data_IF_850691111426
#
_entry.id   IF_850691111426
#
_cell.length_a   1.000
_cell.length_b   1.000
_cell.length_c   1.000
_cell.angle_alpha   90.00
_cell.angle_beta   90.00
_cell.angle_gamma   90.00
#
_symmetry.space_group_name_H-M   'P 1'
#
loop_
_entity.id
_entity.type
_entity.pdbx_description
1 polymer ?
#
# COMPACT_ATOMS: atom_id res chain seq x y z
N UNK A 1 -11.78 -39.95 -16.07
CA UNK A 1 -11.99 -39.42 -17.28
C UNK A 1 -10.51 -38.14 -17.15
N UNK A 2 -9.48 -37.90 -17.87
CA UNK A 2 -8.13 -36.96 -17.64
C UNK A 2 -8.68 -35.52 -18.37
N UNK A 3 -8.25 -34.67 -17.62
CA UNK A 3 -8.60 -33.26 -17.70
C UNK A 3 -8.61 -32.61 -18.89
N UNK A 4 -9.24 -31.92 -19.48
CA UNK A 4 -9.27 -30.94 -20.78
C UNK A 4 -9.39 -29.93 -20.19
N UNK A 5 -8.58 -29.32 -19.17
CA UNK A 5 -8.26 -27.69 -19.39
C UNK A 5 -8.44 -27.04 -20.12
N UNK A 6 -9.57 -26.26 -20.56
CA UNK A 6 -9.76 -25.60 -21.89
C UNK A 6 -8.91 -24.63 -22.37
N UNK A 7 -8.46 -24.27 -23.61
CA UNK A 7 -7.33 -23.77 -23.71
C UNK A 7 -8.05 -21.89 -23.61
N UNK A 8 -8.85 -21.94 -23.60
CA UNK A 8 -9.71 -20.69 -23.07
C UNK A 8 -9.65 -20.67 -21.56
N UNK A 9 -9.77 -21.47 -20.84
CA UNK A 9 -9.51 -21.23 -19.29
C UNK A 9 -7.99 -20.96 -18.86
N UNK A 10 -7.39 -21.72 -19.85
CA UNK A 10 -5.57 -21.71 -19.69
C UNK A 10 -5.18 -20.18 -20.14
N UNK A 11 -6.33 -19.70 -21.26
CA UNK A 11 -6.28 -18.72 -21.59
C UNK A 11 -6.44 -17.55 -20.36
N UNK A 12 -7.59 -17.52 -20.11
CA UNK A 12 -8.35 -16.80 -18.52
C UNK A 12 -6.99 -16.81 -17.77
N UNK A 13 -6.59 -17.75 -17.03
CA UNK A 13 -5.76 -17.73 -15.89
C UNK A 13 -4.92 -16.92 -16.27
N UNK A 14 -4.26 -17.14 -17.72
CA UNK A 14 -2.37 -16.65 -18.21
C UNK A 14 -3.08 -15.07 -18.16
N UNK A 15 -4.24 -14.55 -18.40
CA UNK A 15 -4.59 -12.94 -18.63
C UNK A 15 -4.69 -12.42 -17.33
N UNK A 16 -5.27 -13.21 -16.49
CA UNK A 16 -5.47 -12.60 -14.97
C UNK A 16 -4.28 -12.77 -14.42
N UNK A 17 -3.49 -13.38 -13.91
CA UNK A 17 -2.54 -13.78 -13.85
C UNK A 17 -1.20 -12.30 -14.22
N UNK A 18 -0.82 -12.10 -15.73
CA UNK A 18 -0.34 -11.00 -16.41
C UNK A 18 -0.83 -9.36 -15.18
N UNK A 19 -2.28 -9.79 -15.13
CA UNK A 19 -2.98 -8.35 -14.88
C UNK A 19 -2.45 -8.17 -13.47
N UNK A 20 -2.99 -9.03 -12.67
CA UNK A 20 -2.08 -9.07 -11.62
C UNK A 20 -0.71 -8.82 -10.84
N UNK A 21 -0.01 -9.20 -11.81
CA UNK A 21 1.79 -9.19 -11.67
C UNK A 21 2.02 -7.90 -12.21
N UNK A 22 1.05 -7.14 -12.92
CA UNK A 22 1.33 -6.03 -13.40
C UNK A 22 0.78 -4.74 -12.05
N UNK A 23 -0.50 -5.17 -11.52
CA UNK A 23 -0.93 -4.41 -10.37
C UNK A 23 0.03 -4.39 -9.67
N UNK A 24 0.45 -5.53 -8.83
CA UNK A 24 1.86 -5.96 -7.80
C UNK A 24 2.71 -5.21 -8.02
N UNK A 25 3.18 -4.97 -9.49
CA UNK A 25 4.30 -3.88 -9.74
C UNK A 25 4.47 -2.66 -9.84
N UNK A 26 3.10 -2.10 -10.18
CA UNK A 26 2.98 -0.78 -10.15
C UNK A 26 2.84 -0.75 -8.45
N UNK A 27 2.07 -1.09 -7.08
CA UNK A 27 2.23 -1.08 -5.94
C UNK A 27 3.35 -1.49 -5.41
N UNK A 28 4.23 -2.14 -5.67
CA UNK A 28 5.36 -2.11 -5.38
C UNK A 28 6.69 -0.70 -5.93
N UNK A 29 6.39 -0.13 -6.79
CA UNK A 29 6.83 1.12 -7.45
C UNK A 29 6.36 2.38 -6.26
N UNK A 30 4.72 2.19 -5.91
CA UNK A 30 4.31 2.56 -5.36
C UNK A 30 4.56 3.14 -3.68
N UNK A 31 5.13 2.14 -3.51
CA UNK A 31 5.64 1.90 -1.57
C UNK A 31 6.81 2.54 -1.70
N UNK A 32 8.02 2.08 -3.13
CA UNK A 32 8.89 2.89 -3.13
C UNK A 32 8.85 4.33 -3.15
N UNK A 33 8.63 4.60 -3.90
CA UNK A 33 8.06 6.02 -4.26
C UNK A 33 7.75 6.59 -2.75
N UNK A 34 6.57 6.28 -2.25
CA UNK A 34 6.29 6.53 -0.16
C UNK A 34 7.49 6.36 0.58
N UNK A 35 8.38 5.57 0.35
CA UNK A 35 9.59 5.41 1.57
C UNK A 35 10.47 6.46 0.65
N UNK A 36 11.00 6.95 -0.21
CA UNK A 36 11.70 8.01 -1.10
C UNK A 36 10.91 9.18 -0.34
N UNK A 37 9.49 9.76 -0.52
CA UNK A 37 9.04 10.39 0.31
C UNK A 37 8.88 11.15 1.61
N UNK A 38 8.86 9.91 2.49
CA UNK A 38 9.33 9.90 3.71
C UNK A 38 11.06 10.08 4.12
N UNK A 39 11.65 9.70 3.55
CA UNK A 39 13.04 10.10 3.30
C UNK A 39 13.40 11.69 3.20
N UNK A 40 12.54 12.45 2.31
CA UNK A 40 12.41 13.34 1.74
C UNK A 40 12.20 14.41 2.69
N UNK A 41 10.80 13.83 3.41
CA UNK A 41 10.06 14.77 3.96
C UNK A 41 11.28 14.98 5.38
N UNK A 42 11.92 13.98 5.94
CA UNK A 42 12.91 14.10 6.92
C UNK A 42 14.09 14.56 6.49
N UNK A 43 14.45 14.38 5.41
CA UNK A 43 15.50 16.05 5.27
C UNK A 43 15.13 17.64 5.18
N UNK A 44 13.50 17.22 4.74
CA UNK A 44 13.37 18.70 4.55
C UNK A 44 13.21 19.25 5.99
N UNK A 45 12.75 18.66 7.17
CA UNK A 45 12.52 19.25 8.27
C UNK A 45 13.74 19.18 8.47
N UNK A 46 14.98 17.98 9.06
CA UNK A 46 16.23 18.71 9.09
C UNK A 46 16.71 19.67 8.79
N UNK A 47 16.71 20.35 7.67
CA UNK A 47 16.90 21.72 6.92
C UNK A 47 15.64 23.09 7.73
N UNK A 48 14.91 22.88 7.94
CA UNK A 48 13.38 23.32 8.48
C UNK A 48 14.36 23.85 9.74
N UNK A 49 14.49 22.80 10.75
CA UNK A 49 15.23 23.03 11.91
C UNK A 49 15.93 24.19 12.13
N UNK A 50 17.37 23.14 10.81
CA UNK A 50 18.27 24.58 10.81
C UNK A 50 18.08 26.04 10.59
N UNK A 51 17.23 25.98 10.25
CA UNK A 51 16.76 27.43 9.09
C UNK A 51 16.31 28.21 11.02
N UNK A 52 15.97 27.62 11.32
CA UNK A 52 14.63 27.72 12.51
C UNK A 52 15.62 27.81 13.53
N UNK A 53 16.33 27.21 14.00
CA UNK A 53 17.68 27.52 15.50
C UNK A 53 18.52 28.77 14.69
N UNK A 54 18.84 28.87 13.33
CA UNK A 54 19.21 30.01 13.20
C UNK A 54 18.48 31.19 13.50
N UNK A 55 17.62 31.43 12.87
CA UNK A 55 16.58 32.32 13.00
C UNK A 55 16.78 33.08 14.80
N UNK A 56 16.11 31.31 15.45
CA UNK A 56 15.56 31.58 17.01
C UNK A 56 17.00 31.82 17.59
N UNK A 57 18.12 31.64 17.56
CA UNK A 57 19.41 32.42 17.95
C UNK A 57 19.86 33.92 17.73
N UNK A 58 19.35 34.19 16.59
CA UNK A 58 19.68 36.17 16.44
C UNK A 58 18.50 36.01 17.26
N UNK A 59 17.13 36.20 17.02
CA UNK A 59 16.04 36.87 17.94
C UNK A 59 16.51 36.38 19.67
N UNK A 60 17.10 37.54 19.98
CA UNK A 60 17.11 37.90 21.82
C UNK A 60 15.59 38.24 22.24
N UNK A 61 14.97 38.91 21.70
CA UNK A 61 13.54 39.10 22.58
C UNK A 61 12.80 38.15 22.71
N UNK A 62 12.20 36.30 22.36
CA UNK A 62 12.07 35.22 22.22
C UNK A 62 12.90 34.63 23.81
N UNK A 63 11.69 34.61 24.39
CA UNK A 63 12.01 33.56 25.65
C UNK A 63 12.69 32.18 24.94
N UNK A 64 13.15 31.56 26.22
CA UNK A 64 13.51 29.98 25.85
C UNK A 64 12.15 28.90 25.76
N UNK A 65 11.04 29.31 26.59
CA UNK A 65 9.65 28.38 26.21
C UNK A 65 9.07 29.20 24.67
N UNK A 66 9.01 30.00 24.20
CA UNK A 66 9.14 30.43 22.68
C UNK A 66 9.71 29.69 21.95
N UNK A 67 10.60 29.83 22.03
CA UNK A 67 11.53 28.98 21.17
C UNK A 67 11.66 27.42 21.05
N UNK A 68 11.52 27.05 21.92
CA UNK A 68 11.00 25.54 22.19
C UNK A 68 9.73 24.73 21.58
N UNK A 69 8.87 26.14 21.91
CA UNK A 69 7.43 25.54 21.06
C UNK A 69 7.49 25.91 19.49
N UNK A 70 8.25 26.49 19.31
CA UNK A 70 8.17 26.88 17.75
C UNK A 70 9.21 25.46 17.19
N UNK A 71 10.21 24.77 17.81
CA UNK A 71 10.53 23.85 17.36
C UNK A 71 9.99 22.64 17.55
N UNK A 72 9.05 22.74 18.40
CA UNK A 72 8.01 21.45 18.91
C UNK A 72 6.99 21.59 18.03
N UNK A 73 6.24 22.84 17.36
CA UNK A 73 5.94 23.10 16.29
C UNK A 73 6.07 22.24 15.05
N UNK A 74 7.22 22.52 14.98
CA UNK A 74 8.07 22.27 13.72
C UNK A 74 7.92 20.79 13.71
N UNK A 75 8.31 19.72 14.81
CA UNK A 75 8.50 18.63 14.55
C UNK A 75 6.95 18.07 14.51
N UNK A 76 6.49 18.06 15.54
CA UNK A 76 4.47 17.85 15.54
C UNK A 76 4.25 17.89 13.58
N UNK A 77 4.57 19.02 12.94
CA UNK A 77 4.06 19.24 11.21
C UNK A 77 5.11 18.08 10.44
N UNK A 78 6.23 17.75 11.25
CA UNK A 78 6.88 16.98 9.93
C UNK A 78 6.33 15.21 10.66
N UNK A 79 6.05 15.10 11.93
CA UNK A 79 5.54 14.02 12.47
C UNK A 79 3.97 13.78 11.86
N UNK A 80 3.13 14.23 11.85
CA UNK A 80 1.70 14.34 11.14
C UNK A 80 2.25 13.92 9.50
N UNK A 81 3.04 14.78 8.76
CA UNK A 81 3.08 14.52 7.46
C UNK A 81 3.79 12.96 6.70
N UNK A 82 5.01 12.58 7.91
CA UNK A 82 4.98 11.09 8.06
C UNK A 82 4.25 10.41 8.10
N UNK A 83 3.45 10.42 9.57
CA UNK A 83 2.21 9.86 9.62
C UNK A 83 1.27 9.60 8.48
N UNK A 84 0.61 10.15 7.67
CA UNK A 84 -0.24 10.20 6.39
C UNK A 84 0.87 9.38 5.41
N UNK A 85 1.92 9.54 4.90
CA UNK A 85 2.46 8.90 4.23
C UNK A 85 3.02 7.81 4.47
N UNK A 86 3.28 7.41 5.90
CA UNK A 86 2.96 5.65 6.69
C UNK A 86 1.78 4.94 6.17
N UNK A 87 0.71 6.15 6.21
CA UNK A 87 -0.76 5.44 6.36
C UNK A 87 -0.78 5.01 4.89
N UNK A 88 -0.74 5.61 3.90
CA UNK A 88 -0.88 5.63 2.84
C UNK A 88 0.03 3.97 2.06
N UNK A 89 1.52 4.27 2.47
CA UNK A 89 2.39 2.88 2.27
C UNK A 89 1.54 1.79 3.25
N UNK A 90 0.83 2.08 4.07
CA UNK A 90 0.16 0.53 5.01
C UNK A 90 -0.91 0.23 3.97
N UNK A 91 -2.03 0.85 3.40
CA UNK A 91 -3.09 0.25 2.21
C UNK A 91 -2.23 -0.38 1.48
N UNK A 92 -1.51 0.24 1.02
CA UNK A 92 -0.66 0.06 -0.43
C UNK A 92 -0.19 -1.58 -0.21
N UNK A 93 0.35 -1.73 1.01
CA UNK A 93 0.87 -3.31 0.89
C UNK A 93 -0.30 -4.25 1.34
N UNK A 94 -1.31 -3.84 2.00
CA UNK A 94 -2.65 -4.46 2.35
C UNK A 94 -3.28 -4.81 1.16
N UNK A 95 -3.74 -3.65 0.76
CA UNK A 95 -3.72 -4.42 -0.95
C UNK A 95 -2.95 -5.38 -2.07
N UNK A 96 -1.66 -5.11 -1.53
CA UNK A 96 -0.82 -6.58 -2.27
C UNK A 96 -0.53 -7.39 -1.34
N UNK A 97 -0.88 -7.37 -0.26
CA UNK A 97 -1.20 -8.86 0.27
C UNK A 97 -2.58 -9.15 -0.02
N UNK A 98 -3.66 -8.81 -0.18
CA UNK A 98 -4.79 -9.16 -0.55
C UNK A 98 -4.25 -9.92 -2.49
N UNK A 99 -4.00 -9.10 -3.45
CA UNK A 99 -3.30 -9.85 -4.48
C UNK A 99 -2.74 -11.23 -4.32
N UNK A 100 -1.53 -10.99 -3.44
CA UNK A 100 -1.23 -12.42 -3.38
C UNK A 100 -1.69 -13.37 -2.60
N UNK A 101 -2.96 -13.74 -1.85
CA UNK A 101 -4.26 -14.30 -1.09
C UNK A 101 -4.92 -14.77 -2.39
N UNK A 102 -5.16 -13.69 -3.54
CA UNK A 102 -6.25 -14.29 -4.27
C UNK A 102 -5.38 -15.60 -5.28
N UNK A 103 -4.51 -15.07 -5.91
CA UNK A 103 -3.17 -16.09 -6.49
C UNK A 103 -2.93 -17.00 -5.53
N UNK A 104 -3.07 -17.45 -4.74
CA UNK A 104 -2.80 -18.67 -3.97
C UNK A 104 -4.14 -19.46 -3.58
N UNK A 105 -5.41 -19.22 -4.03
CA UNK A 105 -6.54 -19.37 -3.99
C UNK A 105 -6.76 -20.73 -4.94
N UNK A 106 -6.37 -21.68 -5.22
CA UNK A 106 -6.49 -22.58 -6.25
C UNK A 106 -8.38 -22.41 -6.79
N UNK A 107 -8.66 -22.61 -7.34
CA UNK A 107 -10.68 -23.02 -7.24
C UNK A 107 -10.95 -24.00 -6.73
N UNK A 108 -11.93 -23.84 -5.91
CA UNK A 108 -12.74 -25.62 -5.46
C UNK A 108 -13.41 -25.80 -6.14
N UNK A 109 -13.03 -26.85 -7.11
CA UNK A 109 -14.11 -27.89 -7.59
C UNK A 109 -15.61 -27.54 -7.16
N UNK A 110 -16.39 -27.06 -7.59
CA UNK A 110 -17.82 -27.04 -7.30
C UNK A 110 -18.45 -28.27 -7.73
N UNK A 111 -18.61 -29.22 -7.00
CA UNK A 111 -18.68 -30.50 -7.77
C UNK A 111 -20.59 -30.53 -7.02
N UNK A 112 -21.22 -30.06 -8.26
CA UNK A 112 -22.44 -30.00 -8.57
C UNK A 112 -22.69 -31.96 -8.73
N UNK A 113 -23.76 -32.04 -7.86
CA UNK A 113 -24.04 -33.65 -8.16
C UNK A 113 -25.16 -33.47 -9.37
N UNK A 114 -25.28 -34.44 -10.23
CA UNK A 114 -25.84 -34.84 -11.60
C UNK A 114 -27.62 -34.29 -11.09
N UNK A 115 -28.46 -33.61 -11.27
CA UNK A 115 -29.82 -33.84 -11.11
C UNK A 115 -30.19 -35.14 -11.80
N UNK A 116 -30.82 -36.18 -10.75
CA UNK A 116 -31.52 -36.83 -11.21
C UNK A 116 -32.50 -37.03 -11.53
N UNK A 117 -32.80 -37.14 -12.65
CA UNK A 117 -34.24 -36.35 -13.27
C UNK A 117 -34.74 -37.62 -13.79
N UNK A 118 -35.69 -38.38 -13.36
CA UNK A 118 -35.91 -39.81 -13.99
C UNK A 118 -37.87 -39.10 -13.85
N UNK A 119 -38.08 -39.15 -14.83
CA UNK A 119 -39.38 -39.03 -15.31
C UNK A 119 -39.79 -40.27 -15.44
N UNK A 120 -40.54 -40.93 -14.85
CA UNK A 120 -42.01 -42.03 -14.57
C UNK A 120 -43.44 -41.44 -15.61
N UNK A 121 -43.05 -41.85 -16.37
CA UNK A 121 -44.19 -42.03 -17.60
C UNK A 121 -44.81 -42.94 -17.01
N UNK A 122 -46.56 -43.31 -16.68
CA UNK A 122 -47.50 -44.37 -16.95
C UNK A 122 -48.86 -43.27 -16.20
#
# INVERSE_FOLDING_TARGET
>A
MSGQVTMMERLKKAGKSMVDAGAKTMLKTDIVFLDREIKLRKQAFGIEIYDLMEELESNTEMNTTGKETKIRSAFDQARKDIAVIQAKKECKREEMAVLEAEENVEPQSFNIPPSSGTVLTN
#
